data_IF_847050596833
#
_entry.id   IF_847050596833
#
_cell.length_a   1.000
_cell.length_b   1.000
_cell.length_c   1.000
_cell.angle_alpha   90.00
_cell.angle_beta   90.00
_cell.angle_gamma   90.00
#
_symmetry.space_group_name_H-M   'P 1'
#
loop_
_entity.id
_entity.type
_entity.pdbx_description
1 polymer ?
#
# COMPACT_ATOMS: atom_id res chain seq x y z
N UNK A 1 10.38 20.23 84.21
CA UNK A 1 11.07 21.58 83.33
C UNK A 1 11.15 20.75 82.10
N UNK A 2 10.90 20.51 80.60
CA UNK A 2 10.83 20.06 79.41
C UNK A 2 12.23 19.72 79.34
N UNK A 3 12.22 18.34 78.37
CA UNK A 3 13.15 18.09 77.23
C UNK A 3 12.26 17.77 76.48
N UNK A 4 12.61 18.15 75.07
CA UNK A 4 12.02 18.04 73.51
C UNK A 4 13.25 17.57 72.87
N UNK A 5 13.52 16.10 72.71
CA UNK A 5 14.41 15.79 71.76
C UNK A 5 13.82 16.15 70.35
N UNK A 6 14.84 17.03 69.81
CA UNK A 6 14.35 17.85 68.36
C UNK A 6 15.35 16.78 67.58
N UNK A 7 14.88 15.89 66.79
CA UNK A 7 15.77 14.98 66.16
C UNK A 7 16.23 15.98 64.38
N UNK A 8 17.08 16.35 64.26
CA UNK A 8 17.90 16.84 63.67
C UNK A 8 18.47 16.34 62.49
N UNK A 9 18.30 15.88 61.55
CA UNK A 9 19.24 14.62 61.00
C UNK A 9 18.63 15.43 59.51
N UNK A 10 20.20 15.92 59.13
CA UNK A 10 20.20 16.99 57.84
C UNK A 10 20.47 15.81 56.83
N UNK A 11 20.35 16.32 56.02
CA UNK A 11 21.00 15.37 54.22
C UNK A 11 22.22 15.33 54.55
N UNK A 12 23.36 14.51 54.37
CA UNK A 12 24.60 14.45 54.36
C UNK A 12 24.93 14.61 52.72
N UNK A 13 25.87 15.07 52.33
CA UNK A 13 26.46 15.01 50.80
C UNK A 13 26.85 13.94 50.43
N UNK A 14 27.29 12.46 51.29
CA UNK A 14 26.96 11.62 50.53
C UNK A 14 26.07 10.74 50.06
N UNK A 15 24.73 10.98 50.92
CA UNK A 15 23.61 10.70 50.66
C UNK A 15 23.17 11.82 49.07
N UNK A 16 23.78 13.06 49.25
CA UNK A 16 23.14 13.30 47.86
C UNK A 16 23.74 13.08 46.47
N UNK A 17 24.76 12.68 46.79
CA UNK A 17 25.96 11.77 45.84
C UNK A 17 25.62 10.61 45.22
N UNK A 18 25.25 9.74 46.65
CA UNK A 18 24.58 8.22 45.96
C UNK A 18 22.83 8.62 44.95
N UNK A 19 22.19 9.46 45.36
CA UNK A 19 21.06 9.69 44.70
C UNK A 19 21.22 10.01 43.44
N UNK A 20 22.03 10.88 42.98
CA UNK A 20 22.52 11.22 41.41
C UNK A 20 23.23 10.68 40.90
N UNK A 21 23.88 9.34 41.37
CA UNK A 21 24.20 8.13 41.07
C UNK A 21 23.29 7.55 40.32
N UNK A 22 22.18 7.12 40.78
CA UNK A 22 21.60 5.98 41.19
C UNK A 22 20.60 6.83 39.97
N UNK A 23 19.92 8.38 39.92
CA UNK A 23 19.05 8.79 39.21
C UNK A 23 19.83 8.77 37.69
N UNK A 24 21.40 8.64 37.68
CA UNK A 24 22.15 9.12 36.52
C UNK A 24 21.91 7.46 36.03
N UNK A 25 22.28 6.70 36.68
CA UNK A 25 21.96 5.34 36.14
C UNK A 25 20.89 4.64 36.10
N UNK A 26 19.61 5.11 36.33
CA UNK A 26 18.48 4.97 36.24
C UNK A 26 18.10 5.56 34.77
N UNK A 27 18.46 7.05 34.42
CA UNK A 27 18.60 7.72 33.07
C UNK A 27 19.20 7.16 31.78
N UNK A 28 20.27 6.57 32.41
CA UNK A 28 21.13 6.02 31.36
C UNK A 28 20.70 4.93 30.60
N UNK A 29 20.35 4.11 31.19
CA UNK A 29 19.09 2.89 30.89
C UNK A 29 17.80 3.38 30.08
N UNK A 30 17.02 4.33 31.11
CA UNK A 30 15.64 4.61 30.78
C UNK A 30 15.55 5.48 29.16
N UNK A 31 16.74 6.48 28.79
CA UNK A 31 16.82 6.81 27.61
C UNK A 31 17.09 6.35 26.52
N UNK A 32 17.81 5.58 26.52
CA UNK A 32 17.97 4.39 25.27
C UNK A 32 16.80 3.83 25.01
N UNK A 33 16.25 3.32 26.06
CA UNK A 33 14.82 2.41 25.58
C UNK A 33 13.23 2.77 24.88
N UNK A 34 13.74 4.11 25.60
CA UNK A 34 12.50 5.32 25.31
C UNK A 34 13.04 5.49 23.87
N UNK A 35 13.97 6.22 23.24
CA UNK A 35 14.18 6.19 21.55
C UNK A 35 14.11 4.93 21.34
N UNK A 36 15.06 3.86 21.07
CA UNK A 36 14.41 2.51 20.49
C UNK A 36 13.32 2.28 20.50
N UNK A 37 12.48 2.14 21.77
CA UNK A 37 11.11 1.77 21.16
C UNK A 37 10.24 3.21 20.53
N UNK A 38 10.81 4.06 20.73
CA UNK A 38 10.11 5.40 19.34
C UNK A 38 10.20 5.07 17.89
N UNK A 39 11.47 5.06 17.98
CA UNK A 39 11.81 4.92 16.83
C UNK A 39 11.72 3.42 15.97
N UNK A 40 11.22 2.49 16.96
CA UNK A 40 11.05 0.64 15.93
C UNK A 40 9.94 1.34 16.03
N UNK A 41 8.93 1.90 16.44
CA UNK A 41 7.46 1.63 16.38
C UNK A 41 7.07 2.66 15.00
N UNK A 42 7.77 3.97 14.84
CA UNK A 42 7.32 4.81 14.19
C UNK A 42 8.16 3.81 12.33
N UNK A 43 9.23 2.96 12.47
CA UNK A 43 10.04 2.04 11.16
C UNK A 43 8.36 1.42 11.24
N UNK A 44 8.06 0.08 11.90
CA UNK A 44 7.36 -0.51 11.59
C UNK A 44 5.79 0.00 11.44
N UNK A 45 5.04 1.05 12.19
CA UNK A 45 4.16 1.79 11.23
C UNK A 45 4.31 2.27 10.11
N UNK A 46 5.53 2.43 9.53
CA UNK A 46 5.47 3.50 8.27
C UNK A 46 5.40 1.82 7.36
N UNK A 47 6.17 0.91 7.64
CA UNK A 47 6.25 -0.51 7.19
C UNK A 47 4.63 -1.02 6.82
N UNK A 48 3.66 -0.64 7.76
CA UNK A 48 2.28 -1.38 8.16
C UNK A 48 1.17 -0.55 6.77
N UNK A 49 1.79 0.48 7.31
CA UNK A 49 0.90 1.65 5.85
C UNK A 49 1.31 1.29 4.57
N UNK A 50 2.69 0.72 4.56
CA UNK A 50 3.23 0.62 3.04
C UNK A 50 2.64 -0.38 2.69
N UNK A 51 2.58 -1.67 3.18
CA UNK A 51 2.21 -3.13 3.10
C UNK A 51 0.40 -2.80 2.60
N UNK A 52 -0.45 -1.86 3.75
CA UNK A 52 -1.54 -2.11 3.92
C UNK A 52 -2.13 -1.09 2.36
N UNK A 53 -1.39 -0.34 1.92
CA UNK A 53 -1.60 0.67 0.47
C UNK A 53 -1.22 -0.25 -0.44
N UNK A 54 -0.36 -1.31 -0.84
CA UNK A 54 -0.20 -2.11 -1.90
C UNK A 54 -1.36 -3.39 -1.95
N UNK A 55 -1.98 -3.73 -0.87
CA UNK A 55 -2.82 -4.78 -0.25
C UNK A 55 -4.27 -4.03 -1.01
N UNK A 56 -4.49 -2.83 -0.14
CA UNK A 56 -5.77 -2.26 -0.82
C UNK A 56 -5.97 -1.94 -2.44
N UNK A 57 -4.68 -1.87 -3.26
CA UNK A 57 -4.83 -1.66 -4.29
C UNK A 57 -4.82 -2.79 -4.94
N UNK A 58 -4.03 -3.97 -4.50
CA UNK A 58 -4.89 -5.50 -5.39
C UNK A 58 -5.77 -5.67 -5.05
N UNK A 59 -6.36 -5.63 -3.99
CA UNK A 59 -8.05 -6.61 -3.61
C UNK A 59 -8.87 -5.50 -3.89
N UNK A 60 -8.74 -4.02 -4.43
CA UNK A 60 -9.56 -3.03 -5.40
C UNK A 60 -9.60 -3.96 -6.73
N UNK A 61 -8.00 -4.06 -7.57
CA UNK A 61 -8.28 -4.59 -8.96
C UNK A 61 -8.96 -6.03 -8.79
N UNK A 62 -8.51 -6.80 -7.40
CA UNK A 62 -9.15 -8.54 -7.90
C UNK A 62 -10.66 -8.04 -7.96
N UNK A 63 -11.35 -7.39 -6.61
CA UNK A 63 -12.65 -7.29 -6.74
C UNK A 63 -13.11 -7.03 -7.93
N UNK A 64 -12.56 -5.65 -8.51
CA UNK A 64 -13.53 -5.20 -9.71
C UNK A 64 -13.54 -6.19 -10.87
N UNK A 65 -12.33 -7.04 -11.24
CA UNK A 65 -11.62 -7.45 -13.04
C UNK A 65 -12.10 -9.02 -12.42
N UNK A 66 -12.54 -9.74 -11.35
CA UNK A 66 -12.48 -11.14 -11.35
C UNK A 66 -13.95 -11.44 -12.16
N UNK A 67 -14.58 -10.63 -11.93
CA UNK A 67 -15.95 -11.23 -12.79
C UNK A 67 -16.26 -9.99 -13.81
N UNK A 68 -14.92 -9.64 -14.46
CA UNK A 68 -15.29 -8.79 -15.79
C UNK A 68 -15.41 -9.99 -16.71
N UNK A 69 -16.39 -9.20 -17.62
CA UNK A 69 -16.88 -10.62 -19.15
C UNK A 69 -15.69 -10.49 -20.03
N UNK A 70 -14.78 -8.69 -20.20
CA UNK A 70 -13.54 -8.96 -20.84
C UNK A 70 -12.92 -8.79 -20.50
N UNK A 71 -11.26 -8.74 -20.65
CA UNK A 71 -10.22 -7.99 -19.88
C UNK A 71 -8.92 -8.08 -20.98
N UNK A 72 -8.51 -7.04 -21.28
CA UNK A 72 -7.34 -6.34 -22.29
C UNK A 72 -6.33 -5.26 -21.25
N UNK A 73 -5.24 -5.94 -21.34
CA UNK A 73 -3.76 -5.39 -21.06
C UNK A 73 -3.32 -4.62 -22.32
N UNK A 74 -3.61 -3.53 -22.02
CA UNK A 74 -3.24 -2.64 -22.65
C UNK A 74 -1.90 -1.73 -22.82
N UNK A 75 -1.54 -0.66 -23.77
CA UNK A 75 -0.26 0.06 -23.53
C UNK A 75 -0.74 1.50 -22.70
N UNK A 76 0.15 1.33 -21.89
CA UNK A 76 0.16 2.58 -20.92
C UNK A 76 -0.53 4.10 -21.22
N UNK A 77 0.43 4.35 -22.85
CA UNK A 77 -0.21 5.36 -23.66
C UNK A 77 -1.34 5.75 -24.12
N UNK A 78 -1.84 4.46 -24.00
CA UNK A 78 -3.56 3.75 -24.70
C UNK A 78 -4.29 4.56 -22.96
N UNK A 79 -4.36 3.87 -22.17
CA UNK A 79 -4.91 3.65 -20.46
C UNK A 79 -4.92 5.20 -20.35
N UNK A 80 -3.88 5.93 -20.37
CA UNK A 80 -3.39 7.58 -19.65
C UNK A 80 -4.04 8.72 -20.51
N UNK A 81 -4.32 8.15 -21.86
CA UNK A 81 -4.83 9.20 -23.20
C UNK A 81 -6.34 8.67 -22.79
N UNK A 82 -7.18 10.07 -21.62
CA UNK A 82 -8.94 9.34 -21.27
C UNK A 82 -9.89 9.72 -22.64
N UNK A 83 -9.57 10.82 -23.84
CA UNK A 83 -10.00 10.92 -25.05
C UNK A 83 -10.34 9.40 -25.77
N UNK A 84 -9.73 8.33 -25.33
CA UNK A 84 -9.38 6.61 -25.85
C UNK A 84 -10.72 5.71 -24.92
N UNK A 85 -10.42 6.62 -23.76
CA UNK A 85 -11.56 5.50 -23.11
C UNK A 85 -12.81 5.59 -23.51
N UNK A 86 -13.19 4.34 -23.75
CA UNK A 86 -14.42 3.33 -24.36
C UNK A 86 -15.48 3.46 -23.30
N UNK A 87 -16.95 3.71 -23.78
CA UNK A 87 -18.15 3.45 -22.62
C UNK A 87 -18.66 2.29 -22.99
N UNK A 88 -18.93 1.91 -21.24
CA UNK A 88 -18.89 0.28 -21.18
C UNK A 88 -17.85 -0.29 -20.57
N UNK A 89 -16.72 0.42 -20.44
CA UNK A 89 -15.72 0.13 -20.29
C UNK A 89 -14.73 0.88 -18.92
N UNK A 90 -13.94 -0.11 -18.14
CA UNK A 90 -13.49 0.43 -16.81
C UNK A 90 -11.61 0.34 -17.03
N UNK A 91 -11.10 1.18 -16.55
CA UNK A 91 -9.77 1.28 -16.68
C UNK A 91 -8.92 1.04 -14.76
N UNK A 92 -7.71 0.65 -15.29
CA UNK A 92 -6.59 0.62 -14.28
C UNK A 92 -5.48 1.05 -14.70
N UNK A 93 -5.12 1.95 -14.01
CA UNK A 93 -3.37 2.61 -14.56
C UNK A 93 -2.58 3.40 -13.32
N UNK A 94 -1.17 3.29 -13.55
CA UNK A 94 -0.90 3.82 -12.28
C UNK A 94 0.50 4.87 -12.74
N UNK A 95 -0.34 6.33 -12.24
CA UNK A 95 0.44 7.61 -12.73
C UNK A 95 1.48 7.90 -11.31
N UNK A 96 2.26 8.66 -11.49
CA UNK A 96 3.25 9.40 -10.02
C UNK A 96 3.34 8.33 -9.27
N UNK A 97 2.95 6.80 -8.80
CA UNK A 97 3.14 6.18 -8.23
C UNK A 97 1.75 6.09 -7.23
N UNK A 98 0.46 6.21 -7.91
CA UNK A 98 -0.50 6.05 -7.69
C UNK A 98 -1.44 4.87 -8.97
N UNK A 99 -2.53 4.41 -8.28
CA UNK A 99 -3.38 3.69 -8.64
C UNK A 99 -4.60 4.24 -9.20
N UNK A 100 -5.14 4.78 -10.78
CA UNK A 100 -6.02 5.35 -11.31
C UNK A 100 -6.58 3.97 -11.51
N UNK A 101 -8.17 3.92 -11.20
CA UNK A 101 -9.62 3.57 -11.39
C UNK A 101 -10.09 4.43 -12.04
N UNK A 102 -10.66 4.23 -13.53
CA UNK A 102 -11.66 5.20 -14.54
C UNK A 102 -12.99 4.05 -14.47
N UNK A 103 -14.04 4.17 -13.93
CA UNK A 103 -15.24 3.69 -14.11
C UNK A 103 -15.83 4.25 -14.78
N UNK A 104 -16.67 3.73 -15.81
CA UNK A 104 -17.90 4.46 -16.29
C UNK A 104 -18.74 3.91 -15.91
N UNK A 105 -19.80 4.80 -15.59
CA UNK A 105 -21.52 4.99 -14.62
C UNK A 105 -22.28 4.98 -15.76
N UNK A 106 -22.90 3.62 -16.32
CA UNK A 106 -24.05 3.84 -16.83
C UNK A 106 -24.98 4.57 -16.84
N UNK A 107 -25.75 4.97 -15.65
CA UNK A 107 -27.03 5.45 -15.25
C UNK A 107 -26.55 6.76 -15.75
N UNK A 108 -25.21 7.44 -15.43
CA UNK A 108 -25.28 9.00 -15.33
C UNK A 108 -24.73 9.05 -17.06
N UNK A 109 -23.64 8.19 -17.21
CA UNK A 109 -23.46 8.33 -18.60
C UNK A 109 -21.95 8.79 -18.34
N UNK A 110 -21.30 9.33 -17.32
CA UNK A 110 -20.06 9.52 -16.94
C UNK A 110 -19.23 8.54 -16.27
N UNK A 111 -17.70 9.33 -16.35
CA UNK A 111 -16.57 8.60 -15.76
C UNK A 111 -16.16 9.41 -14.39
N UNK A 112 -15.82 8.39 -13.82
CA UNK A 112 -15.37 8.65 -11.79
C UNK A 112 -14.60 7.98 -12.14
N UNK A 113 -13.68 8.84 -11.39
CA UNK A 113 -11.99 8.24 -11.26
C UNK A 113 -11.93 8.57 -9.78
N UNK A 114 -11.29 6.71 -9.57
CA UNK A 114 -11.10 6.78 -8.20
C UNK A 114 -9.53 6.51 -7.90
N UNK A 115 -8.66 7.24 -6.94
CA UNK A 115 -7.33 6.69 -6.90
C UNK A 115 -7.27 5.74 -5.75
N UNK A 116 -6.23 4.45 -5.53
CA UNK A 116 -5.91 4.03 -4.41
C UNK A 116 -4.33 4.23 -4.54
N UNK A 117 -4.00 3.78 -3.51
CA UNK A 117 -2.65 3.37 -2.60
C UNK A 117 -1.59 4.74 -3.33
N UNK A 118 -0.29 5.04 -2.40
CA UNK A 118 0.53 5.66 -2.50
C UNK A 118 1.82 5.41 -2.73
N UNK A 119 2.66 5.57 -3.36
CA UNK A 119 4.33 5.65 -3.64
C UNK A 119 4.59 3.73 -4.23
N UNK A 120 3.36 3.35 -5.39
CA UNK A 120 3.69 2.40 -6.07
C UNK A 120 4.85 2.55 -7.19
N UNK A 121 5.44 2.09 -7.50
CA UNK A 121 6.33 1.88 -8.71
C UNK A 121 5.98 1.56 -10.10
N UNK A 122 5.68 2.52 -11.08
CA UNK A 122 5.34 1.49 -12.21
C UNK A 122 5.89 0.74 -12.91
N UNK A 123 6.30 -0.50 -13.61
CA UNK A 123 6.79 -1.23 -14.09
C UNK A 123 6.07 -2.22 -15.18
N UNK A 124 6.49 -2.79 -16.24
CA UNK A 124 6.09 -3.76 -17.56
C UNK A 124 5.22 -4.56 -16.82
N UNK A 125 5.57 -5.46 -15.86
CA UNK A 125 4.80 -6.42 -14.99
C UNK A 125 3.87 -6.25 -14.29
N UNK A 126 3.36 -5.12 -14.08
CA UNK A 126 2.10 -4.65 -13.63
C UNK A 126 1.01 -5.62 -13.69
N UNK A 127 0.49 -5.62 -15.06
CA UNK A 127 -0.45 -6.95 -15.37
C UNK A 127 -0.04 -7.73 -16.01
N UNK A 128 0.30 -9.55 -15.47
CA UNK A 128 0.66 -10.15 -16.89
C UNK A 128 -0.57 -11.25 -17.12
N UNK A 129 -0.71 -11.45 -18.53
CA UNK A 129 -1.39 -13.14 -18.62
C UNK A 129 -0.40 -13.95 -18.31
N UNK A 130 -1.31 -14.83 -17.40
CA UNK A 130 -0.41 -16.06 -16.74
C UNK A 130 -1.11 -17.14 -17.78
N UNK A 131 -2.27 -17.09 -17.59
CA UNK A 131 -3.20 -18.10 -18.51
C UNK A 131 -4.34 -17.08 -19.49
N UNK A 132 -5.18 -17.96 -20.41
CA UNK A 132 -6.07 -17.47 -21.15
C UNK A 132 -7.33 -17.10 -19.99
N UNK A 133 -7.26 -17.59 -19.11
CA UNK A 133 -8.12 -16.68 -17.72
C UNK A 133 -7.46 -16.70 -16.34
N UNK A 134 -6.30 -16.23 -16.59
CA UNK A 134 -6.21 -15.92 -15.40
C UNK A 134 -4.42 -14.76 -15.38
N UNK A 135 -5.03 -13.93 -14.85
CA UNK A 135 -4.32 -13.02 -14.74
C UNK A 135 -3.78 -12.38 -13.51
N UNK A 136 -1.98 -12.34 -13.48
CA UNK A 136 -0.79 -12.08 -12.75
C UNK A 136 -1.05 -10.68 -12.62
N UNK A 137 -1.16 -10.27 -11.28
CA UNK A 137 -0.45 -8.67 -10.81
C UNK A 137 0.14 -8.70 -9.94
N UNK A 138 1.17 -7.44 -10.25
CA UNK A 138 2.34 -7.09 -9.52
C UNK A 138 2.45 -5.65 -9.02
N UNK A 139 2.28 -5.58 -7.85
CA UNK A 139 2.40 -4.08 -7.49
C UNK A 139 3.68 -4.38 -6.35
N UNK A 140 4.37 -3.14 -6.60
CA UNK A 140 5.84 -2.85 -5.82
C UNK A 140 5.46 -1.73 -5.44
N UNK A 141 6.29 -1.23 -4.22
CA UNK A 141 5.85 -0.24 -3.63
C UNK A 141 7.56 0.20 -2.97
N UNK A 142 8.34 1.21 -2.89
CA UNK A 142 9.30 1.66 -2.72
C UNK A 142 9.59 3.34 -2.04
N UNK A 143 9.72 3.06 -0.64
CA UNK A 143 9.63 4.40 0.41
C UNK A 143 11.36 4.47 0.91
N UNK A 144 12.20 5.45 0.63
CA UNK A 144 13.46 5.49 1.04
C UNK A 144 14.10 4.24 0.65
N UNK A 145 14.07 3.62 1.49
CA UNK A 145 15.41 2.27 1.88
C UNK A 145 14.26 0.77 2.03
N UNK A 146 13.12 1.00 2.15
CA UNK A 146 12.09 -0.11 2.30
C UNK A 146 11.50 -0.44 0.86
N UNK A 147 11.46 -1.45 0.55
CA UNK A 147 10.69 -1.71 -0.54
C UNK A 147 9.79 -3.49 -0.36
N UNK A 148 8.59 -3.39 -1.29
CA UNK A 148 7.49 -4.11 -0.59
C UNK A 148 7.04 -4.63 -1.99
N UNK A 149 6.63 -6.00 -2.15
CA UNK A 149 6.26 -6.17 -3.25
C UNK A 149 4.66 -6.80 -3.21
N UNK A 150 3.53 -7.36 -3.64
CA UNK A 150 2.73 -7.70 -3.75
C UNK A 150 2.44 -8.80 -4.86
N UNK A 151 2.15 -9.86 -4.64
CA UNK A 151 2.06 -10.27 -5.95
C UNK A 151 0.77 -11.37 -6.31
N UNK A 152 -0.44 -11.24 -7.08
CA UNK A 152 -1.45 -12.12 -6.70
C UNK A 152 -1.91 -12.59 -8.06
N UNK A 153 -2.56 -13.89 -8.52
CA UNK A 153 -3.29 -14.43 -9.65
C UNK A 153 -4.47 -14.35 -9.25
N UNK A 154 -5.32 -13.73 -10.37
CA UNK A 154 -6.70 -14.30 -10.33
C UNK A 154 -6.97 -14.87 -11.57
N UNK A 155 -7.91 -15.88 -11.23
CA UNK A 155 -8.58 -16.60 -12.13
C UNK A 155 -9.88 -16.01 -12.37
N UNK A 156 -10.38 -15.61 -13.76
CA UNK A 156 -11.74 -14.67 -14.46
C UNK A 156 -12.41 -16.35 -14.62
N UNK A 157 -14.00 -15.95 -13.42
CA UNK A 157 -14.46 -17.18 -14.49
C UNK A 157 -15.62 -16.88 -14.91
N UNK A 158 -16.10 -15.54 -15.21
CA UNK A 158 -16.99 -15.37 -16.42
C UNK A 158 -16.31 -15.51 -18.06
N UNK A 159 -14.79 -15.02 -17.87
CA UNK A 159 -13.91 -14.81 -19.36
C UNK A 159 -13.74 -16.23 -19.37
N UNK A 160 -13.47 -17.44 -18.38
CA UNK A 160 -13.15 -18.70 -18.81
C UNK A 160 -14.84 -19.54 -19.13
N UNK A 161 -15.72 -19.52 -18.71
CA UNK A 161 -16.88 -19.90 -18.93
C UNK A 161 -17.06 -19.46 -20.06
N UNK A 162 -17.19 -18.43 -20.88
CA UNK A 162 -17.14 -17.73 -22.16
C UNK A 162 -15.84 -18.30 -23.41
N UNK A 163 -15.32 -19.12 -22.80
CA UNK A 163 -14.55 -19.71 -23.33
C UNK A 163 -13.60 -18.93 -24.19
N UNK A 164 -13.57 -17.31 -23.21
CA UNK A 164 -12.27 -15.81 -24.09
C UNK A 164 -11.12 -16.07 -23.44
N UNK A 165 -10.54 -15.28 -23.86
CA UNK A 165 -9.27 -15.34 -23.43
C UNK A 165 -8.75 -13.63 -22.83
N UNK A 166 -7.94 -13.57 -21.87
CA UNK A 166 -7.52 -12.05 -21.58
C UNK A 166 -6.42 -12.04 -23.17
N UNK A 167 -6.86 -10.44 -23.49
CA UNK A 167 -6.11 -10.20 -24.79
C UNK A 167 -4.85 -9.22 -23.98
N UNK A 168 -3.81 -9.60 -24.34
CA UNK A 168 -2.21 -8.72 -24.01
C UNK A 168 -1.91 -8.16 -25.56
N UNK A 169 -1.95 -6.84 -25.52
CA UNK A 169 -1.84 -5.86 -26.52
C UNK A 169 -0.46 -5.00 -26.23
N UNK A 170 -0.01 -5.15 -25.56
CA UNK A 170 1.70 -4.72 -24.47
C UNK A 170 2.64 -5.58 -25.07
N UNK A 171 3.74 -4.90 -25.49
CA UNK A 171 5.17 -5.20 -25.59
C UNK A 171 6.05 -5.68 -24.19
N UNK A 172 6.55 -6.79 -24.11
CA UNK A 172 7.37 -7.29 -22.71
C UNK A 172 7.85 -6.25 -21.85
N UNK A 173 8.46 -4.74 -22.54
CA UNK A 173 9.04 -3.63 -21.28
C UNK A 173 7.73 -2.96 -21.59
N UNK A 174 7.05 -2.45 -21.83
CA UNK A 174 6.09 -1.62 -21.99
C UNK A 174 5.21 -1.32 -20.62
N UNK A 175 4.71 0.05 -20.25
CA UNK A 175 4.46 0.03 -19.08
C UNK A 175 2.80 -0.59 -19.58
N UNK A 176 1.82 -0.97 -18.74
CA UNK A 176 0.87 -1.59 -18.70
C UNK A 176 -0.35 -1.12 -17.89
N UNK A 177 -1.64 -0.72 -18.95
CA UNK A 177 -3.03 -0.46 -18.09
C UNK A 177 -3.49 -1.93 -18.49
N UNK A 178 -4.30 -1.80 -18.08
CA UNK A 178 -5.97 -2.62 -17.67
C UNK A 178 -7.32 -2.13 -18.17
N UNK A 179 -7.98 -2.68 -19.40
CA UNK A 179 -8.61 -2.19 -19.68
C UNK A 179 -9.70 -3.40 -19.44
N UNK A 180 -10.99 -3.47 -18.77
CA UNK A 180 -12.26 -4.38 -18.61
C UNK A 180 -13.94 -3.70 -18.91
N UNK A 181 -14.21 -4.89 -19.08
CA UNK A 181 -16.04 -4.83 -18.86
C UNK A 181 -16.31 -5.61 -17.70
N UNK A 182 -17.17 -4.51 -16.70
CA UNK A 182 -17.26 -4.84 -15.76
C UNK A 182 -18.96 -5.69 -15.94
N UNK A 183 -18.76 -6.78 -15.51
CA UNK A 183 -20.76 -7.50 -15.70
C UNK A 183 -21.23 -6.44 -14.81
N UNK A 184 -22.07 -5.51 -15.29
CA UNK A 184 -23.27 -4.89 -15.02
C UNK A 184 -23.82 -4.87 -13.30
N UNK A 185 -24.18 -4.03 -13.02
CA UNK A 185 -24.77 -4.82 -11.54
C UNK A 185 -25.72 -4.65 -11.93
#
# INVERSE_FOLDING_TARGET
>A
MKRFFLNAKGLTLSEILIVMFLITLVLAVIYPLYFFGSDSFALSHEQFLLQSDARIAADTIVQNVRYASEVEIIPYAEVADKTRHKSGYDYFYLVDGKLYHSQFEEESGRRQIKVYATSLENHAELFEKTDDAMLGIKLYIRRQRQKFQVETEIFLPNLARAQAAIIDKTSKNELKGLKYRSKGN
#
